data_IF_097952618271
#
_entry.id   IF_097952618271
#
_cell.length_a   1.000
_cell.length_b   1.000
_cell.length_c   1.000
_cell.angle_alpha   90.00
_cell.angle_beta   90.00
_cell.angle_gamma   90.00
#
_symmetry.space_group_name_H-M   'P 1'
#
loop_
_entity.id
_entity.type
_entity.pdbx_description
1 polymer ?
#
# COMPACT_ATOMS: atom_id res chain seq x y z
N UNK A 1 9.85 -9.58 5.48
CA UNK A 1 8.86 -8.59 6.56
C UNK A 1 7.79 -9.49 6.81
N UNK A 2 7.15 -10.09 8.13
CA UNK A 2 5.64 -10.51 7.98
C UNK A 2 4.66 -9.61 7.88
N UNK A 3 3.69 -9.95 7.44
CA UNK A 3 2.16 -8.97 7.13
C UNK A 3 1.86 -8.38 8.90
N UNK A 4 1.42 -7.36 8.82
CA UNK A 4 0.92 -6.15 9.40
C UNK A 4 0.25 -5.30 8.79
N UNK A 5 -0.95 -4.48 9.76
CA UNK A 5 -0.79 -3.11 9.23
C UNK A 5 -0.65 -2.37 10.39
N UNK A 6 0.01 -0.71 10.22
CA UNK A 6 -0.58 -0.05 11.40
C UNK A 6 -1.44 -0.24 12.43
N UNK A 7 -1.67 0.14 13.69
CA UNK A 7 -2.33 0.62 14.55
C UNK A 7 -3.22 -0.66 14.44
N UNK A 8 -3.37 -1.68 13.86
CA UNK A 8 -4.01 -3.15 14.19
C UNK A 8 -3.51 -3.81 15.46
N UNK A 9 -4.52 -4.03 16.34
CA UNK A 9 -4.66 -5.09 17.32
C UNK A 9 -3.89 -6.64 17.58
N UNK A 10 -4.24 -6.97 16.42
CA UNK A 10 -3.79 -8.43 16.19
C UNK A 10 -4.17 -8.75 14.58
N UNK A 11 -3.48 -10.07 14.37
CA UNK A 11 -3.74 -10.04 12.49
C UNK A 11 -5.15 -10.25 11.93
N UNK A 12 -6.01 -10.64 12.50
CA UNK A 12 -7.59 -10.31 12.82
C UNK A 12 -8.00 -9.07 11.81
N UNK A 13 -7.60 -8.03 12.80
CA UNK A 13 -7.78 -6.62 12.64
C UNK A 13 -6.56 -6.38 11.76
N UNK A 14 -5.59 -6.42 11.09
CA UNK A 14 -4.88 -6.37 10.78
C UNK A 14 -5.60 -6.75 9.33
N UNK A 15 -5.92 -8.00 8.87
CA UNK A 15 -6.98 -8.18 7.68
C UNK A 15 -7.80 -7.51 7.58
N UNK A 16 -8.79 -6.87 8.67
CA UNK A 16 -9.93 -6.49 8.22
C UNK A 16 -9.40 -5.06 7.48
N UNK A 17 -8.40 -4.25 7.97
CA UNK A 17 -8.71 -3.24 7.63
C UNK A 17 -7.75 -2.67 6.36
N UNK A 18 -6.89 -4.10 6.18
CA UNK A 18 -6.64 -4.22 4.98
C UNK A 18 -7.43 -4.55 4.06
N UNK A 19 -8.19 -5.64 3.94
CA UNK A 19 -9.44 -5.62 3.55
C UNK A 19 -10.28 -4.58 2.86
N UNK A 20 -10.59 -3.80 4.15
CA UNK A 20 -11.56 -2.57 4.01
C UNK A 20 -10.70 -1.65 3.23
N UNK A 21 -9.11 -1.68 2.95
CA UNK A 21 -8.73 -0.75 2.67
C UNK A 21 -8.35 -0.90 0.71
N UNK A 22 -8.43 -1.95 0.51
CA UNK A 22 -8.54 -1.88 -0.54
C UNK A 22 -9.89 -2.27 -1.39
N UNK A 23 -11.22 -2.75 -0.69
CA UNK A 23 -12.17 -2.37 -1.24
C UNK A 23 -12.52 -0.87 -1.51
N UNK A 24 -12.33 -0.02 -0.66
CA UNK A 24 -12.24 1.15 -1.14
C UNK A 24 -11.82 1.83 -2.10
N UNK A 25 -10.99 1.49 -2.51
CA UNK A 25 -10.03 1.99 -3.29
C UNK A 25 -10.28 1.20 -4.67
N UNK A 26 -10.69 0.13 -4.60
CA UNK A 26 -11.20 -0.47 -5.83
C UNK A 26 -12.19 -0.01 -6.09
N UNK A 27 -13.51 0.61 -5.30
CA UNK A 27 -14.78 1.19 -5.16
C UNK A 27 -14.48 3.11 -5.99
N UNK A 28 -13.94 3.40 -5.42
CA UNK A 28 -13.40 4.75 -5.46
C UNK A 28 -12.65 5.42 -6.53
N UNK A 29 -12.29 4.17 -7.18
CA UNK A 29 -11.18 4.66 -8.08
C UNK A 29 -11.48 3.57 -9.60
N UNK A 30 -12.20 2.89 -9.13
CA UNK A 30 -12.58 1.66 -10.36
C UNK A 30 -10.92 0.99 -10.56
N UNK A 31 -10.59 0.32 -9.50
CA UNK A 31 -9.26 -0.17 -10.33
C UNK A 31 -9.36 -1.45 -9.47
N UNK A 32 -8.42 -2.54 -10.46
CA UNK A 32 -8.12 -3.88 -10.12
C UNK A 32 -7.21 -4.15 -9.87
N UNK A 33 -7.06 -4.08 -8.23
CA UNK A 33 -5.78 -4.36 -7.15
C UNK A 33 -5.52 -6.19 -7.48
N UNK A 34 -4.19 -5.93 -7.49
CA UNK A 34 -3.61 -7.38 -7.25
C UNK A 34 -3.61 -7.69 -5.93
N UNK A 35 -3.24 -9.13 -5.64
CA UNK A 35 -3.06 -9.77 -4.81
C UNK A 35 -1.79 -9.81 -4.47
N UNK A 36 -0.97 -9.44 -4.37
CA UNK A 36 0.16 -8.89 -3.88
C UNK A 36 0.37 -7.73 -2.80
N UNK A 37 0.89 -8.79 -1.19
CA UNK A 37 0.69 -7.98 -0.01
C UNK A 37 2.13 -6.86 -0.27
N UNK A 38 2.22 -5.64 -0.39
CA UNK A 38 3.39 -4.76 -1.26
C UNK A 38 3.51 -4.24 0.38
N UNK A 39 4.78 -4.92 0.49
CA UNK A 39 5.75 -4.04 1.93
C UNK A 39 5.94 -2.64 2.25
N UNK A 40 7.18 -2.52 0.65
CA UNK A 40 7.74 -0.91 0.26
C UNK A 40 8.00 -1.12 -0.94
N UNK A 41 7.75 0.03 -1.47
CA UNK A 41 8.16 0.48 -3.12
C UNK A 41 9.42 1.72 -2.68
N UNK A 42 9.79 1.65 -3.39
CA UNK A 42 10.91 2.94 -3.79
C UNK A 42 10.99 3.26 -5.41
N UNK A 43 11.27 4.50 -5.63
CA UNK A 43 11.03 5.53 -6.71
C UNK A 43 11.13 6.66 -6.88
N UNK A 44 11.26 7.17 -8.20
CA UNK A 44 11.26 8.57 -8.69
C UNK A 44 10.29 9.55 -8.94
N UNK A 45 9.13 9.74 -8.27
CA UNK A 45 8.51 10.65 -8.83
C UNK A 45 8.93 12.14 -8.95
N UNK A 46 8.38 12.81 -10.56
CA UNK A 46 8.74 14.71 -10.43
C UNK A 46 10.36 14.84 -10.24
N UNK A 47 11.32 13.57 -10.66
CA UNK A 47 12.89 14.12 -10.40
C UNK A 47 13.45 13.93 -8.30
N UNK A 48 12.70 13.48 -7.87
CA UNK A 48 12.59 12.99 -6.36
C UNK A 48 12.26 12.19 -6.21
N UNK A 49 14.10 10.78 -5.57
CA UNK A 49 13.58 9.82 -4.97
C UNK A 49 12.68 9.66 -4.08
N UNK A 50 11.83 8.70 -4.05
CA UNK A 50 10.89 8.37 -2.55
C UNK A 50 10.78 7.14 -2.34
N UNK A 51 10.45 6.83 -0.83
CA UNK A 51 10.44 5.31 -0.43
C UNK A 51 8.97 5.75 0.86
N UNK A 52 8.50 4.46 0.29
CA UNK A 52 7.09 3.98 0.90
C UNK A 52 6.91 2.71 1.65
N UNK A 53 7.36 3.17 3.05
CA UNK A 53 7.06 2.01 3.61
C UNK A 53 6.12 1.52 4.82
N UNK A 54 5.18 0.20 4.70
CA UNK A 54 4.68 0.45 5.56
C UNK A 54 4.90 0.05 6.93
N UNK A 55 4.01 1.29 7.78
CA UNK A 55 4.39 1.58 9.14
C UNK A 55 5.20 2.35 9.15
N UNK A 56 5.94 3.42 7.98
CA UNK A 56 6.60 4.44 8.33
C UNK A 56 5.88 5.40 7.98
N UNK A 57 6.88 6.54 7.91
CA UNK A 57 5.92 7.97 7.68
C UNK A 57 6.29 8.34 6.41
N UNK A 58 5.28 8.17 5.79
CA UNK A 58 5.91 8.67 3.66
C UNK A 58 6.11 10.44 4.07
N UNK A 59 7.73 10.40 3.62
CA UNK A 59 8.51 11.40 3.26
C UNK A 59 7.78 13.03 2.94
N UNK A 60 6.51 12.92 2.02
CA UNK A 60 6.25 14.30 1.01
C UNK A 60 5.22 14.21 2.28
N UNK A 61 4.28 13.50 3.06
CA UNK A 61 3.07 14.19 3.93
C UNK A 61 3.26 13.66 5.27
N UNK A 62 4.12 13.13 5.89
CA UNK A 62 4.51 13.04 7.23
C UNK A 62 3.40 12.30 8.00
N UNK A 63 2.64 11.10 6.84
CA UNK A 63 1.40 9.82 7.49
C UNK A 63 2.04 8.83 7.53
N UNK A 64 1.91 8.07 8.42
CA UNK A 64 2.02 6.68 8.06
C UNK A 64 1.47 6.25 6.87
N UNK A 65 2.12 5.10 6.30
CA UNK A 65 1.93 4.06 5.17
C UNK A 65 0.99 3.05 5.84
N UNK A 66 -0.17 2.87 5.60
CA UNK A 66 -1.09 1.76 5.99
C UNK A 66 -0.98 0.74 5.19
N UNK A 67 -0.82 0.82 4.05
CA UNK A 67 -1.15 -0.06 3.39
C UNK A 67 -0.67 0.54 1.79
N UNK A 68 0.13 -0.49 1.03
CA UNK A 68 0.57 -0.21 -0.46
C UNK A 68 -0.05 -1.13 -1.17
N UNK A 69 -1.11 -1.29 -2.53
CA UNK A 69 -1.53 -1.78 -3.57
C UNK A 69 -1.31 -1.69 -4.87
N UNK A 70 -1.44 -2.61 -5.72
CA UNK A 70 -1.19 -2.45 -7.48
C UNK A 70 -2.51 -2.79 -8.06
N UNK A 71 -2.73 -1.50 -9.12
CA UNK A 71 -3.97 -1.84 -9.82
C UNK A 71 -3.18 -2.28 -10.86
N UNK A 72 -3.81 -3.10 -11.58
CA UNK A 72 -2.89 -3.94 -12.51
C UNK A 72 -3.79 -3.53 -13.82
N UNK A 73 -5.30 -2.77 -13.67
CA UNK A 73 -5.22 -2.08 -14.87
C UNK A 73 -4.40 -0.73 -15.61
N UNK A 74 -4.18 -0.47 -14.48
CA UNK A 74 -3.49 1.09 -15.25
C UNK A 74 -1.96 1.26 -14.54
N UNK A 75 -1.46 -0.30 -14.31
CA UNK A 75 -0.28 -0.41 -13.50
C UNK A 75 0.45 0.49 -12.85
N UNK A 76 -0.51 1.27 -11.61
CA UNK A 76 -0.18 2.06 -10.51
C UNK A 76 -0.18 1.68 -8.91
N UNK A 77 0.90 2.27 -8.71
CA UNK A 77 0.91 1.83 -7.35
C UNK A 77 0.26 2.65 -6.14
N UNK A 78 -1.03 2.16 -5.68
CA UNK A 78 -1.32 3.24 -4.52
C UNK A 78 -1.27 3.06 -3.20
N UNK A 79 -0.50 4.32 -2.40
CA UNK A 79 -0.08 4.37 -1.00
C UNK A 79 -0.53 5.13 -0.60
N UNK A 80 -1.34 3.98 0.42
CA UNK A 80 -2.46 4.89 1.74
C UNK A 80 -1.91 5.28 2.76
N UNK A 81 -2.19 6.33 3.17
CA UNK A 81 -2.23 6.70 4.38
C UNK A 81 -3.11 7.27 5.32
N UNK A 82 -3.60 7.34 6.55
CA UNK A 82 -4.99 7.61 7.20
C UNK A 82 -5.83 8.20 6.29
N UNK A 83 -5.48 9.61 5.83
CA UNK A 83 -6.12 10.27 5.03
C UNK A 83 -6.14 10.38 3.86
N UNK A 84 -5.87 9.44 3.11
CA UNK A 84 -5.53 9.00 1.76
C UNK A 84 -5.40 7.65 1.71
N UNK A 85 -6.75 7.05 1.10
CA UNK A 85 -7.09 6.01 0.50
C UNK A 85 -7.94 4.41 1.63
N UNK A 86 -7.36 5.36 3.14
CA UNK A 86 -8.03 4.60 3.87
C UNK A 86 -9.12 4.92 4.57
N UNK A 87 -9.21 6.13 5.07
CA UNK A 87 -10.56 6.56 6.04
C UNK A 87 -11.15 8.18 4.76
N UNK A 88 -10.52 8.32 3.85
CA UNK A 88 -10.72 9.24 3.04
C UNK A 88 -9.65 9.75 2.22
N UNK A 89 -10.32 10.50 0.88
CA UNK A 89 -9.10 10.72 -0.21
C UNK A 89 -8.75 9.66 -0.85
N UNK A 90 -8.16 10.53 -2.03
CA UNK A 90 -7.28 9.76 -2.88
C UNK A 90 -5.94 9.24 -2.49
N UNK A 91 -5.50 7.94 -3.19
CA UNK A 91 -4.24 7.14 -2.27
C UNK A 91 -3.43 7.99 -3.36
N UNK A 92 -2.06 8.23 -2.62
CA UNK A 92 -0.82 8.64 -3.64
C UNK A 92 -0.59 7.54 -4.48
N UNK A 93 -0.86 8.53 -5.26
CA UNK A 93 -0.81 7.50 -6.85
C UNK A 93 1.04 7.62 -7.23
N UNK A 94 1.53 5.88 -7.72
CA UNK A 94 3.27 6.48 -8.63
C UNK A 94 2.83 5.05 -9.02
N UNK A 95 3.11 5.47 -11.09
CA UNK A 95 2.84 4.27 -12.21
C UNK A 95 4.24 3.84 -12.02
N UNK A 96 4.02 2.68 -12.25
CA UNK A 96 4.98 1.39 -12.23
C UNK A 96 6.66 1.50 -13.41
N UNK A 97 6.45 2.52 -14.00
CA UNK A 97 7.09 3.07 -14.57
C UNK A 97 8.44 4.03 -13.72
N UNK A 98 7.28 4.49 -13.06
CA UNK A 98 8.50 5.37 -11.48
C UNK A 98 9.04 4.36 -10.58
N UNK A 99 8.70 3.49 -10.47
CA UNK A 99 8.61 2.49 -9.32
C UNK A 99 10.08 1.62 -9.91
N UNK A 100 11.28 1.76 -9.02
CA UNK A 100 12.59 0.91 -9.40
C UNK A 100 12.80 -0.36 -8.43
N UNK A 101 12.03 -0.13 -7.60
CA UNK A 101 12.04 -1.55 -6.06
C UNK A 101 10.58 -1.62 -5.82
N UNK A 102 9.99 -2.93 -5.24
CA UNK A 102 8.86 -3.56 -4.85
C UNK A 102 9.20 -4.10 -4.17
N UNK A 103 9.20 -4.48 -3.11
CA UNK A 103 9.15 -6.26 -1.88
C UNK A 103 8.24 -6.27 -1.56
N UNK A 104 7.47 -7.40 -1.40
CA UNK A 104 5.95 -7.75 -0.88
C UNK A 104 6.60 -8.57 0.68
N UNK A 105 5.75 -8.19 1.18
CA UNK A 105 5.38 -8.75 2.67
C UNK A 105 5.88 -10.31 2.83
N UNK A 106 6.69 -11.52 3.69
CA UNK A 106 6.71 -12.54 3.35
C UNK A 106 5.77 -13.50 3.37
N UNK A 107 5.76 -13.93 2.38
CA UNK A 107 4.68 -15.12 2.80
C UNK A 107 4.54 -16.52 3.53
N UNK A 108 4.22 -16.14 4.80
CA UNK A 108 3.92 -17.09 6.09
C UNK A 108 3.20 -18.04 5.82
N UNK A 109 3.09 -18.87 4.69
CA UNK A 109 2.08 -20.13 4.64
C UNK A 109 2.65 -20.79 5.88
N UNK A 110 2.22 -21.54 6.72
CA UNK A 110 2.55 -22.75 7.14
C UNK A 110 2.41 -23.86 6.42
N UNK A 111 3.17 -24.88 6.07
CA UNK A 111 3.11 -25.81 4.78
C UNK A 111 3.04 -26.78 6.21
N UNK A 112 1.48 -27.08 6.04
CA UNK A 112 0.97 -28.41 7.05
C UNK A 112 1.42 -29.73 6.57
#
# INVERSE_FOLDING_TARGET
MKFFIPAASDEAHAEEIYQATRKFNAEQMGAKLSDRRIYTVSGKHSGKSFTATVGQPFESLGETVIAISLDTSRSCYFICTPNRGVLRGMPYLSGSDEINHSEDFDDSTPVH
#
